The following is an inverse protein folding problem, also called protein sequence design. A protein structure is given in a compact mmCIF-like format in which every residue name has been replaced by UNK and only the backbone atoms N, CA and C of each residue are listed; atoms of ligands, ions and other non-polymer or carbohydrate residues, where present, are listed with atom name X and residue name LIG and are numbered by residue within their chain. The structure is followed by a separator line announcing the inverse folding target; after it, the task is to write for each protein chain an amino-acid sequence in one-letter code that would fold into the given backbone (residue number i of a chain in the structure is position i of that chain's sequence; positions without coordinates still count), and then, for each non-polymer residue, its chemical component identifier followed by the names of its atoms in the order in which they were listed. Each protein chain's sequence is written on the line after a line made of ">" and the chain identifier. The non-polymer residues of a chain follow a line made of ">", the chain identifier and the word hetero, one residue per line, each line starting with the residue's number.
data_IF_671490758793
#
_entry.id   IF_671490758793
#
_cell.length_a   1.000
_cell.length_b   1.000
_cell.length_c   1.000
_cell.angle_alpha   90.00
_cell.angle_beta   90.00
_cell.angle_gamma   90.00
#
_symmetry.space_group_name_H-M   'P 1'
#
loop_
_entity.id
_entity.type
_entity.pdbx_description
1 polymer ?
#
# COMPACT_ATOMS: atom_id res chain seq x y z
N UNK A 1 14.80 -23.86 15.74
CA UNK A 1 12.98 -23.62 15.01
C UNK A 1 13.46 -24.48 13.61
N UNK A 2 12.72 -25.01 13.60
CA UNK A 2 12.49 -26.27 12.26
C UNK A 2 11.39 -24.70 11.51
N UNK A 3 12.03 -24.75 10.08
CA UNK A 3 11.08 -24.01 9.40
C UNK A 3 9.55 -24.38 9.10
N UNK A 4 8.56 -24.26 9.82
CA UNK A 4 7.01 -24.21 9.41
C UNK A 4 6.68 -24.88 8.15
N UNK A 5 7.40 -25.24 7.39
CA UNK A 5 7.66 -25.60 5.70
C UNK A 5 8.65 -26.77 5.62
N UNK A 6 7.86 -27.62 4.80
CA UNK A 6 9.41 -29.08 4.51
C UNK A 6 10.49 -28.30 3.29
N UNK A 7 11.54 -27.37 3.93
CA UNK A 7 12.26 -26.73 3.16
C UNK A 7 12.94 -27.67 2.46
N UNK A 8 13.34 -28.85 2.24
CA UNK A 8 13.75 -30.35 1.68
C UNK A 8 13.51 -30.17 0.32
N UNK A 9 12.15 -29.65 -0.21
CA UNK A 9 11.57 -29.07 -1.15
C UNK A 9 10.78 -27.83 -1.67
N UNK A 10 11.08 -27.94 -3.17
CA UNK A 10 10.61 -26.89 -4.04
C UNK A 10 9.47 -26.28 -3.61
N UNK A 11 8.61 -27.80 -3.69
CA UNK A 11 6.91 -26.93 -3.42
C UNK A 11 6.98 -26.56 -2.24
N UNK A 12 7.63 -26.85 -0.88
CA UNK A 12 7.25 -26.46 0.42
C UNK A 12 7.88 -24.91 0.49
N UNK A 13 9.31 -24.59 -0.43
CA UNK A 13 9.47 -23.13 -0.30
C UNK A 13 8.52 -22.35 -1.03
N UNK A 14 7.97 -22.74 -2.71
CA UNK A 14 6.83 -21.83 -2.85
C UNK A 14 6.16 -21.88 -2.52
N UNK A 15 5.35 -22.77 -1.93
CA UNK A 15 4.06 -22.98 -1.07
C UNK A 15 4.14 -21.86 -0.02
N UNK A 16 5.09 -21.58 1.07
CA UNK A 16 5.70 -20.38 1.88
C UNK A 16 5.73 -19.47 1.07
N UNK A 17 6.27 -19.27 0.15
CA UNK A 17 6.39 -17.62 -0.16
C UNK A 17 5.27 -17.19 -1.07
N UNK A 18 4.20 -17.99 -1.68
CA UNK A 18 3.12 -17.69 -2.30
C UNK A 18 2.03 -17.34 -1.16
N UNK A 19 1.99 -18.31 -0.05
CA UNK A 19 0.92 -17.93 1.14
C UNK A 19 1.59 -16.63 2.11
N UNK A 20 2.54 -16.04 1.72
CA UNK A 20 2.79 -15.14 2.33
C UNK A 20 2.71 -14.14 1.61
N UNK A 21 2.90 -14.36 0.22
CA UNK A 21 2.24 -13.22 -1.17
C UNK A 21 1.15 -12.79 -1.02
N UNK A 22 0.05 -14.00 -0.87
CA UNK A 22 -1.46 -14.23 -0.67
C UNK A 22 -1.72 -12.99 0.29
N UNK A 23 -1.09 -12.86 1.26
CA UNK A 23 -0.90 -12.30 2.66
C UNK A 23 -1.01 -10.99 2.71
N UNK A 24 -0.21 -10.35 1.77
CA UNK A 24 0.73 -8.70 1.87
C UNK A 24 -0.05 -8.02 0.69
N UNK A 25 -1.21 -9.32 -0.20
CA UNK A 25 -1.80 -8.34 -1.68
C UNK A 25 -2.46 -7.33 -1.06
N UNK A 26 -3.59 -7.82 0.05
CA UNK A 26 -4.52 -6.67 0.83
C UNK A 26 -3.84 -5.30 1.48
N UNK A 27 -2.30 -5.47 1.97
CA UNK A 27 -1.96 -4.52 2.87
C UNK A 27 -1.87 -3.57 1.79
N UNK A 28 -0.70 -4.29 0.18
CA UNK A 28 -0.64 -3.50 -0.54
C UNK A 28 -1.75 -2.54 -1.48
N UNK A 29 -3.19 -3.03 -1.48
CA UNK A 29 -3.93 -2.12 -2.30
C UNK A 29 -4.41 -1.24 -1.44
N UNK A 30 -4.48 -1.52 0.43
CA UNK A 30 -4.62 -0.75 1.39
C UNK A 30 -4.07 0.54 0.88
N UNK A 31 -2.40 0.40 1.34
CA UNK A 31 -1.29 1.60 0.94
C UNK A 31 -1.66 2.70 -0.32
N UNK A 32 -1.87 1.66 -1.34
CA UNK A 32 -2.15 2.29 -2.58
C UNK A 32 -3.24 3.17 -2.55
N UNK A 33 -4.66 2.94 -2.19
CA UNK A 33 -5.49 3.35 -1.52
C UNK A 33 -5.46 4.74 -0.83
N UNK A 34 -4.49 4.47 0.08
CA UNK A 34 -4.56 5.78 1.01
C UNK A 34 -3.48 6.48 0.37
N UNK A 35 -2.76 6.49 -0.43
CA UNK A 35 -1.52 7.26 -1.63
C UNK A 35 -2.72 8.05 -2.11
N UNK A 36 -3.92 7.16 -2.64
CA UNK A 36 -4.55 7.85 -3.69
C UNK A 36 -5.38 8.92 -3.01
N UNK A 37 -5.79 8.46 -1.75
CA UNK A 37 -6.43 9.46 -0.89
C UNK A 37 -5.85 10.66 -0.26
N UNK A 38 -4.70 10.59 0.08
CA UNK A 38 -3.57 11.58 0.37
C UNK A 38 -3.34 12.22 -0.83
N UNK A 39 -3.48 12.28 -2.25
CA UNK A 39 -2.54 12.96 -3.15
C UNK A 39 -4.05 13.76 -3.28
N UNK A 40 -5.14 13.06 -3.39
CA UNK A 40 -6.50 14.10 -3.41
C UNK A 40 -6.74 15.28 -2.37
N UNK A 41 -6.55 14.44 -0.97
CA UNK A 41 -6.72 15.78 0.01
C UNK A 41 -6.05 16.63 0.05
N UNK A 42 -4.40 16.65 -0.22
CA UNK A 42 -3.65 17.67 -0.58
C UNK A 42 -3.92 18.07 -1.81
N UNK A 43 -4.42 17.70 -2.73
CA UNK A 43 -4.66 18.67 -3.92
C UNK A 43 -5.52 19.99 -3.60
N UNK A 44 -6.76 19.31 -3.13
CA UNK A 44 -8.07 20.29 -2.80
C UNK A 44 -7.55 21.30 -1.74
N UNK A 45 -6.50 20.83 -0.86
CA UNK A 45 -6.57 21.57 0.42
C UNK A 45 -5.34 22.84 -0.11
N UNK A 46 -4.36 22.41 -1.56
CA UNK A 46 -3.43 23.42 -2.39
C UNK A 46 -4.26 24.38 -2.96
N UNK A 47 -5.63 23.91 -3.38
CA UNK A 47 -6.70 24.44 -4.51
C UNK A 47 -7.33 25.45 -3.60
N UNK A 48 -7.70 25.48 -1.97
CA UNK A 48 -8.36 26.07 -1.69
C UNK A 48 -7.56 27.69 -1.00
N UNK A 49 -5.93 27.10 -0.32
CA UNK A 49 -5.22 28.10 -0.26
C UNK A 49 -5.04 29.00 -0.90
N UNK A 50 -4.50 28.44 -2.56
CA UNK A 50 -4.43 29.57 -3.69
C UNK A 50 -5.96 30.12 -3.85
N UNK A 51 -6.68 29.65 -4.07
CA UNK A 51 -8.13 30.79 -3.90
C UNK A 51 -8.38 31.60 -2.91
N UNK A 52 -8.06 31.29 -1.87
CA UNK A 52 -8.05 32.53 -0.66
C UNK A 52 -7.00 33.63 -0.80
N UNK A 53 -6.03 32.63 -1.45
CA UNK A 53 -4.58 33.74 -2.05
C UNK A 53 -4.96 34.84 -3.18
N UNK A 54 -5.85 34.76 -4.11
CA UNK A 54 -6.28 35.44 -4.90
C UNK A 54 -7.49 36.24 -4.95
N UNK A 55 -8.29 35.68 -3.95
CA UNK A 55 -9.32 36.57 -3.89
C UNK A 55 -9.44 37.96 -2.58
N UNK A 56 -7.82 37.63 -2.26
CA UNK A 56 -7.46 38.82 -1.33
C UNK A 56 -6.61 40.09 -1.73
N UNK A 57 -6.43 39.65 -2.76
CA UNK A 57 -5.27 40.37 -4.02
C UNK A 57 -6.40 41.62 -5.12
#
# INVERSE_FOLDING_TARGET
>A
MEAPFDATTWDGVTGAVYAGYGSVEGLWLAVCLALVVAAVAFGWRHEEHAYKATKKG
#
